data_IF_091048894379
#
_entry.id   IF_091048894379
#
_cell.length_a   1.000
_cell.length_b   1.000
_cell.length_c   1.000
_cell.angle_alpha   90.00
_cell.angle_beta   90.00
_cell.angle_gamma   90.00
#
_symmetry.space_group_name_H-M   'P 1'
#
loop_
_entity.id
_entity.type
_entity.pdbx_description
1 polymer ?
#
# COMPACT_ATOMS: atom_id res chain seq x y z
N UNK A 1 10.73 20.73 -6.98
CA UNK A 1 10.77 19.36 -5.57
C UNK A 1 12.29 18.78 -5.66
N UNK A 2 12.76 18.28 -4.61
CA UNK A 2 13.92 18.03 -4.37
C UNK A 2 13.60 16.77 -3.60
N UNK A 3 14.63 15.45 -4.33
CA UNK A 3 14.74 14.15 -3.16
C UNK A 3 15.92 14.28 -2.28
N UNK A 4 15.00 14.18 -0.87
CA UNK A 4 16.03 13.76 0.04
C UNK A 4 16.42 12.51 0.30
N UNK A 5 17.84 12.22 0.17
CA UNK A 5 18.26 11.02 0.78
C UNK A 5 18.84 10.66 1.81
N UNK A 6 18.46 10.33 2.95
CA UNK A 6 18.59 10.42 4.74
C UNK A 6 20.07 9.82 4.74
N UNK A 7 20.35 9.10 3.80
CA UNK A 7 21.87 8.21 4.10
C UNK A 7 22.87 9.11 3.88
N UNK A 8 22.68 10.23 3.37
CA UNK A 8 23.90 11.41 2.83
C UNK A 8 23.34 12.85 3.77
N UNK A 9 24.27 13.74 4.05
CA UNK A 9 24.42 14.68 4.84
C UNK A 9 23.45 15.96 3.82
N UNK A 10 22.47 16.50 4.20
CA UNK A 10 21.56 17.24 4.12
C UNK A 10 20.90 16.84 2.76
N UNK A 11 20.63 15.64 2.98
CA UNK A 11 19.62 14.57 1.77
C UNK A 11 20.53 14.53 0.85
N UNK A 12 21.80 15.32 0.25
CA UNK A 12 22.38 14.92 -0.54
C UNK A 12 22.12 16.36 -0.67
N UNK A 13 21.80 17.49 -0.50
CA UNK A 13 21.52 18.59 -1.56
C UNK A 13 21.82 20.26 -0.28
N UNK A 14 22.02 21.36 -1.77
CA UNK A 14 22.83 22.18 -0.62
C UNK A 14 22.03 22.91 0.15
N UNK A 15 22.18 23.88 1.00
CA UNK A 15 20.97 24.30 1.73
C UNK A 15 20.11 25.04 0.60
N UNK A 16 20.90 26.11 -0.51
CA UNK A 16 19.96 26.75 -1.27
C UNK A 16 18.77 26.20 -1.68
N UNK A 17 18.99 24.79 -2.06
CA UNK A 17 18.02 23.51 -2.94
C UNK A 17 17.19 23.30 -1.84
N UNK A 18 17.29 22.91 -0.68
CA UNK A 18 16.36 23.56 0.43
C UNK A 18 15.72 24.00 1.00
N UNK A 19 15.84 25.03 0.78
CA UNK A 19 15.08 26.32 0.98
C UNK A 19 14.12 27.07 0.17
N UNK A 20 14.67 26.60 -1.42
CA UNK A 20 13.71 26.55 -2.35
C UNK A 20 12.92 25.89 -2.79
N UNK A 21 12.87 24.68 -2.52
CA UNK A 21 12.40 23.60 -2.52
C UNK A 21 10.54 23.83 -2.03
N UNK A 22 9.53 24.14 -3.09
CA UNK A 22 8.77 23.66 -2.48
C UNK A 22 7.69 22.50 -2.39
N UNK A 23 8.68 21.36 -2.68
CA UNK A 23 8.30 20.17 -2.13
C UNK A 23 9.54 19.05 -1.81
N UNK A 24 9.80 18.48 -1.17
CA UNK A 24 11.09 17.69 -0.54
C UNK A 24 10.54 16.20 -0.48
N UNK A 25 10.50 15.30 -1.55
CA UNK A 25 10.23 14.22 -1.36
C UNK A 25 11.60 13.57 -0.81
N UNK A 26 10.72 12.78 0.16
CA UNK A 26 11.93 11.48 0.82
C UNK A 26 11.89 10.41 -0.28
N UNK A 27 13.20 9.87 -0.10
CA UNK A 27 13.97 8.58 -0.95
C UNK A 27 13.78 7.30 0.15
N UNK A 28 12.15 7.09 0.54
CA UNK A 28 11.52 6.44 0.71
C UNK A 28 10.65 5.08 -0.22
N UNK A 29 10.69 4.37 0.52
CA UNK A 29 10.08 2.85 -0.83
C UNK A 29 9.45 1.60 0.57
N UNK A 30 8.15 1.53 -0.10
CA UNK A 30 7.48 0.15 0.52
C UNK A 30 8.04 -1.45 0.20
N UNK A 31 8.95 -1.70 0.75
CA UNK A 31 9.60 -3.10 0.57
C UNK A 31 8.82 -3.98 -0.16
N UNK A 32 7.37 -3.88 0.37
CA UNK A 32 6.52 -4.98 -0.52
C UNK A 32 6.39 -4.67 -1.97
N UNK A 33 5.90 -3.30 -2.42
CA UNK A 33 5.36 -2.78 -3.48
C UNK A 33 6.48 -2.60 -4.71
N UNK A 34 7.93 -2.96 -4.30
CA UNK A 34 9.39 -2.66 -4.68
C UNK A 34 9.82 -4.10 -5.62
N UNK A 35 8.96 -5.06 -4.53
CA UNK A 35 8.94 -6.34 -5.33
C UNK A 35 8.53 -6.59 -6.53
N UNK A 36 7.56 -5.97 -7.15
CA UNK A 36 6.72 -6.35 -8.50
C UNK A 36 7.49 -5.87 -9.70
N UNK A 37 8.11 -6.60 -10.60
CA UNK A 37 8.45 -6.11 -11.65
C UNK A 37 8.20 -6.11 -13.07
N UNK A 38 8.63 -5.97 -14.11
CA UNK A 38 7.98 -5.46 -15.62
C UNK A 38 7.73 -7.28 -16.26
N UNK A 39 8.51 -7.98 -15.39
CA UNK A 39 8.81 -9.50 -16.24
C UNK A 39 7.56 -10.36 -15.55
N UNK A 40 7.44 -10.18 -13.99
CA UNK A 40 5.99 -10.92 -13.90
C UNK A 40 4.87 -10.15 -14.85
N UNK A 41 4.72 -8.78 -14.55
CA UNK A 41 3.91 -8.93 -15.75
C UNK A 41 4.00 -9.43 -16.86
N UNK A 42 5.17 -9.62 -17.64
CA UNK A 42 5.07 -9.95 -18.86
C UNK A 42 4.86 -11.65 -18.85
N UNK A 43 5.54 -12.04 -17.90
CA UNK A 43 4.71 -13.69 -17.38
C UNK A 43 3.24 -13.81 -17.33
N UNK A 44 2.56 -13.07 -16.47
CA UNK A 44 1.13 -12.89 -16.46
C UNK A 44 0.58 -12.90 -17.89
N UNK A 45 0.81 -11.74 -18.63
CA UNK A 45 0.49 -11.74 -20.18
C UNK A 45 0.28 -12.73 -20.64
N UNK A 46 1.86 -13.72 -21.01
CA UNK A 46 1.94 -14.86 -21.45
C UNK A 46 1.15 -15.57 -21.14
N UNK A 47 1.08 -16.21 -19.83
CA UNK A 47 -0.05 -17.05 -19.22
C UNK A 47 -1.07 -17.01 -19.61
N UNK A 48 -2.03 -15.75 -19.37
CA UNK A 48 -3.51 -15.28 -19.65
C UNK A 48 -3.30 -14.27 -20.89
N UNK A 49 -3.52 -14.41 -22.04
CA UNK A 49 -3.69 -13.44 -22.90
C UNK A 49 -4.45 -12.43 -22.71
N UNK A 50 -5.78 -12.04 -22.11
CA UNK A 50 -6.55 -11.14 -21.73
C UNK A 50 -6.76 -10.78 -20.46
N UNK A 51 -5.55 -11.37 -19.82
CA UNK A 51 -5.28 -10.56 -18.21
C UNK A 51 -4.93 -8.88 -18.05
N UNK A 52 -6.38 -8.38 -17.10
CA UNK A 52 -6.03 -6.99 -16.80
C UNK A 52 -4.90 -6.90 -15.77
N UNK A 53 -4.16 -6.29 -15.77
CA UNK A 53 -2.84 -5.68 -14.64
C UNK A 53 -3.44 -5.12 -14.16
N UNK A 54 -3.54 -4.74 -12.76
CA UNK A 54 -4.02 -3.12 -11.71
C UNK A 54 -3.19 -3.50 -10.48
N UNK A 55 -2.16 -2.37 -9.86
CA UNK A 55 -1.20 -2.22 -9.76
C UNK A 55 -1.39 -0.92 -8.23
N UNK A 56 -0.99 -1.06 -7.20
CA UNK A 56 -0.84 0.23 -6.38
C UNK A 56 0.19 1.05 -6.94
N UNK A 57 0.04 2.63 -6.73
CA UNK A 57 1.10 3.50 -7.15
C UNK A 57 2.36 3.28 -6.31
N UNK A 58 2.66 2.66 -5.25
CA UNK A 58 3.64 2.19 -4.29
C UNK A 58 4.39 1.68 -5.33
N UNK A 59 4.30 0.95 -6.20
CA UNK A 59 5.32 0.14 -7.08
C UNK A 59 6.49 0.76 -7.81
N UNK A 60 7.06 0.32 -8.11
CA UNK A 60 8.46 0.74 -9.11
C UNK A 60 7.76 1.44 -10.45
N UNK A 61 8.07 2.87 -10.71
CA UNK A 61 7.47 3.53 -11.70
C UNK A 61 7.05 2.53 -12.91
N UNK A 62 8.36 1.56 -13.42
CA UNK A 62 8.29 1.07 -14.66
C UNK A 62 7.01 -0.23 -14.53
N UNK A 63 6.53 -0.62 -13.43
CA UNK A 63 5.72 -1.49 -13.25
C UNK A 63 4.30 -1.20 -12.81
N UNK A 64 4.23 0.45 -12.71
CA UNK A 64 2.95 1.49 -12.86
C UNK A 64 2.92 1.78 -14.45
N UNK A 65 3.52 2.25 -14.84
CA UNK A 65 3.80 2.48 -16.04
C UNK A 65 3.15 1.02 -17.24
N UNK A 66 3.37 -0.04 -16.83
CA UNK A 66 2.80 -1.24 -17.77
C UNK A 66 1.90 -1.87 -17.52
N UNK A 67 1.07 -1.54 -16.01
CA UNK A 67 -0.01 -1.67 -16.00
C UNK A 67 -1.30 -1.06 -16.19
N UNK A 68 -2.56 -1.75 -16.25
CA UNK A 68 -3.78 -0.89 -17.16
C UNK A 68 -4.26 -0.61 -16.12
N UNK A 69 -4.18 -0.70 -14.59
CA UNK A 69 -4.88 0.40 -14.00
C UNK A 69 -4.12 0.31 -12.85
N UNK A 70 -4.24 1.59 -12.25
CA UNK A 70 -3.19 1.88 -10.97
C UNK A 70 -4.21 2.70 -9.93
N UNK A 71 -4.29 2.27 -8.79
CA UNK A 71 -5.05 2.96 -7.70
C UNK A 71 -4.97 2.49 -6.21
N UNK A 72 -5.23 3.29 -5.16
CA UNK A 72 -5.38 2.22 -4.38
C UNK A 72 -5.69 0.95 -3.83
N UNK A 73 -5.83 0.41 -2.63
CA UNK A 73 -6.48 -0.31 -2.48
C UNK A 73 -7.91 -0.64 -2.68
N UNK A 74 -8.63 0.29 -2.34
CA UNK A 74 -10.14 0.14 -2.82
C UNK A 74 -10.53 0.66 -3.68
N UNK A 75 -9.25 1.31 -5.12
CA UNK A 75 -9.81 1.62 -5.97
C UNK A 75 -9.43 -0.36 -6.68
N UNK A 76 -8.61 -1.06 -5.96
CA UNK A 76 -8.61 -2.11 -6.96
C UNK A 76 -9.72 -2.85 -6.71
N UNK A 77 -10.38 -3.13 -5.18
CA UNK A 77 -10.95 -3.64 -4.78
C UNK A 77 -12.37 -3.90 -5.84
N UNK A 78 -12.74 -2.18 -5.68
CA UNK A 78 -13.81 -1.52 -6.58
C UNK A 78 -13.98 -2.15 -7.88
N UNK A 79 -12.85 -1.94 -8.75
CA UNK A 79 -12.90 -2.56 -9.87
C UNK A 79 -12.71 -3.71 -10.56
N UNK A 80 -12.20 -4.36 -9.50
CA UNK A 80 -12.29 -5.94 -9.72
C UNK A 80 -13.44 -6.33 -9.60
N UNK A 81 -13.94 -6.07 -8.53
CA UNK A 81 -15.26 -6.50 -8.02
C UNK A 81 -16.86 -6.05 -9.00
N UNK A 82 -16.36 -4.89 -9.65
CA UNK A 82 -17.45 -4.03 -10.69
C UNK A 82 -16.73 -5.07 -12.26
N UNK A 83 -15.92 -6.01 -12.10
CA UNK A 83 -15.74 -6.46 -13.22
C UNK A 83 -16.69 -7.54 -13.84
N UNK A 84 -17.24 -7.81 -14.90
CA UNK A 84 -17.51 -9.23 -15.86
C UNK A 84 -17.22 -10.62 -15.38
N UNK A 85 -18.00 -11.21 -14.59
CA UNK A 85 -17.68 -12.38 -15.02
C UNK A 85 -16.60 -12.87 -16.01
N UNK A 86 -15.53 -13.85 -15.54
CA UNK A 86 -14.49 -14.74 -16.15
C UNK A 86 -13.44 -13.77 -16.44
N UNK A 87 -13.54 -12.62 -15.99
CA UNK A 87 -12.23 -11.58 -16.51
C UNK A 87 -10.85 -12.44 -15.30
N UNK A 88 -10.05 -12.26 -15.97
CA UNK A 88 -8.65 -12.56 -15.21
C UNK A 88 -8.33 -11.17 -15.12
N UNK A 89 -7.26 -11.39 -13.88
CA UNK A 89 -6.75 -10.07 -12.87
C UNK A 89 -5.11 -10.59 -12.51
N UNK A 90 -4.24 -9.95 -12.88
CA UNK A 90 -2.85 -9.96 -12.21
C UNK A 90 -3.35 -8.30 -11.13
N UNK A 91 -2.73 -8.93 -9.86
CA UNK A 91 -2.78 -7.92 -8.97
C UNK A 91 -1.40 -7.83 -8.29
N UNK A 92 -1.30 -6.16 -8.09
CA UNK A 92 0.51 -5.55 -7.55
C UNK A 92 -0.20 -5.38 -6.32
N UNK A 93 -0.52 -5.71 -5.57
CA UNK A 93 -0.44 -5.23 -4.08
C UNK A 93 -0.17 -6.17 -2.83
N UNK A 94 -0.34 -5.67 -1.75
CA UNK A 94 -0.43 -7.03 -0.89
C UNK A 94 -1.48 -8.25 -0.56
N UNK A 95 -0.31 -8.97 -0.54
CA UNK A 95 -0.91 -10.53 -0.89
C UNK A 95 -2.54 -10.67 -0.11
N UNK A 96 -2.86 -10.33 1.22
CA UNK A 96 -3.98 -10.72 2.04
C UNK A 96 -5.23 -10.24 1.08
N UNK A 97 -5.01 -9.19 0.72
CA UNK A 97 -5.84 -8.38 0.22
C UNK A 97 -6.23 -8.86 -1.46
N UNK A 98 -5.47 -9.41 -2.31
CA UNK A 98 -5.08 -10.40 -3.23
C UNK A 98 -6.57 -11.51 -3.46
N UNK A 99 -5.80 -12.23 -2.05
CA UNK A 99 -6.07 -13.54 -1.48
C UNK A 99 -7.76 -13.67 -1.06
N UNK A 100 -8.26 -12.42 -0.60
CA UNK A 100 -9.84 -11.63 0.20
C UNK A 100 -10.48 -11.85 -1.04
N UNK A 101 -9.97 -10.74 -2.28
CA UNK A 101 -10.60 -10.28 -2.93
C UNK A 101 -11.30 -11.45 -4.20
N UNK A 102 -10.52 -12.33 -4.63
CA UNK A 102 -10.18 -13.93 -5.32
C UNK A 102 -10.89 -14.57 -4.16
N UNK A 103 -11.10 -14.31 -2.97
CA UNK A 103 -12.35 -15.28 -2.24
C UNK A 103 -14.02 -14.48 -2.57
N UNK A 104 -13.86 -13.56 -2.65
CA UNK A 104 -14.96 -12.21 -2.60
C UNK A 104 -15.70 -12.56 -4.50
N UNK A 105 -14.86 -12.97 -4.95
CA UNK A 105 -15.03 -12.76 -6.66
C UNK A 105 -14.77 -14.49 -7.16
N UNK A 106 -15.20 -15.13 -6.87
CA UNK A 106 -14.76 -16.47 -7.56
C UNK A 106 -15.43 -16.91 -8.78
N UNK A 107 -16.48 -16.18 -9.05
CA UNK A 107 -16.76 -16.00 -10.36
C UNK A 107 -15.57 -15.22 -11.62
N UNK A 108 -14.42 -14.82 -11.05
CA UNK A 108 -13.41 -14.35 -11.55
C UNK A 108 -11.95 -14.69 -11.05
N UNK A 109 -10.92 -15.11 -12.11
CA UNK A 109 -9.79 -15.29 -12.25
C UNK A 109 -8.84 -14.32 -11.54
N UNK A 110 -8.36 -14.28 -9.90
CA UNK A 110 -7.91 -13.41 -9.41
C UNK A 110 -6.44 -13.66 -8.59
N UNK A 111 -5.11 -13.15 -8.98
CA UNK A 111 -3.92 -13.81 -8.23
C UNK A 111 -3.10 -12.96 -8.28
N UNK A 112 -1.90 -12.83 -7.42
CA UNK A 112 -1.02 -11.96 -7.36
C UNK A 112 0.57 -12.19 -8.24
N UNK A 113 0.99 -10.59 -8.83
CA UNK A 113 1.56 -10.73 -9.13
C UNK A 113 3.12 -11.00 -8.74
N UNK A 114 3.47 -11.49 -7.37
CA UNK A 114 4.82 -11.98 -7.37
C UNK A 114 3.93 -13.00 -6.44
N UNK A 115 4.54 -14.82 -6.98
CA UNK A 115 4.34 -15.83 -6.31
C UNK A 115 4.80 -16.12 -5.10
N UNK A 116 6.15 -14.77 -4.54
CA UNK A 116 6.99 -15.21 -3.88
C UNK A 116 6.23 -13.89 -2.43
N UNK A 117 5.87 -15.00 -1.14
CA UNK A 117 5.14 -14.49 -0.47
C UNK A 117 6.00 -13.25 0.41
N UNK A 118 5.73 -11.90 0.53
CA UNK A 118 6.64 -11.48 1.09
C UNK A 118 5.47 -10.67 1.59
N UNK A 119 4.76 -10.90 2.77
CA UNK A 119 4.28 -9.87 3.50
C UNK A 119 4.50 -8.95 3.87
N UNK A 120 3.94 -8.04 4.32
CA UNK A 120 4.33 -6.46 5.08
C UNK A 120 4.46 -7.55 6.81
N UNK A 121 5.67 -7.08 7.28
CA UNK A 121 5.48 -7.65 8.03
C UNK A 121 5.59 -7.57 9.30
N UNK A 122 5.05 -6.04 9.50
CA UNK A 122 4.49 -4.88 10.25
C UNK A 122 3.20 -5.54 10.41
N UNK A 123 2.10 -5.73 9.30
CA UNK A 123 0.54 -5.90 9.28
C UNK A 123 0.36 -7.33 10.20
N UNK A 124 1.90 -8.23 9.80
CA UNK A 124 1.54 -10.13 10.39
C UNK A 124 1.86 -9.87 11.30
N UNK A 125 2.11 -8.45 12.56
CA UNK A 125 2.76 -8.60 13.65
C UNK A 125 0.67 -8.52 14.69
N UNK A 126 -0.55 -8.39 14.24
CA UNK A 126 -1.20 -8.49 14.19
C UNK A 126 -2.17 -10.20 14.42
N UNK A 127 -1.80 -10.51 15.22
CA UNK A 127 -2.63 -12.10 15.80
C UNK A 127 -3.67 -12.44 16.11
N UNK A 128 -4.71 -13.07 15.88
CA UNK A 128 -5.84 -13.72 17.25
C UNK A 128 -5.43 -13.51 18.56
N UNK A 129 -4.75 -14.27 18.76
CA UNK A 129 -4.11 -14.22 20.08
C UNK A 129 -3.68 -13.05 20.61
N UNK A 130 -3.86 -11.88 20.21
CA UNK A 130 -3.44 -10.87 20.88
C UNK A 130 -4.62 -10.05 21.08
N UNK A 131 -5.28 -9.95 20.10
CA UNK A 131 -6.83 -9.63 19.94
C UNK A 131 -7.59 -10.38 20.95
N UNK A 132 -7.29 -11.69 21.05
CA UNK A 132 -8.09 -12.25 22.41
C UNK A 132 -7.31 -11.71 23.60
N UNK A 133 -6.07 -11.06 23.78
CA UNK A 133 -5.51 -10.98 24.99
C UNK A 133 -6.09 -9.56 25.48
N UNK A 134 -6.24 -8.50 23.96
CA UNK A 134 -6.93 -6.96 24.28
C UNK A 134 -7.84 -7.25 25.02
N UNK A 135 -8.90 -8.24 24.20
CA UNK A 135 -10.16 -8.27 24.84
C UNK A 135 -10.77 -8.61 26.21
N UNK A 136 -9.43 -9.70 26.62
CA UNK A 136 -9.79 -10.23 27.72
C UNK A 136 -9.40 -9.21 29.12
N UNK A 137 -8.44 -8.29 28.63
CA UNK A 137 -7.69 -7.15 29.45
C UNK A 137 -8.90 -6.17 29.29
N UNK A 138 -9.50 -5.90 28.41
CA UNK A 138 -10.88 -5.20 28.78
C UNK A 138 -11.68 -5.75 29.52
N UNK A 139 -11.86 -6.61 29.72
CA UNK A 139 -13.29 -7.00 30.16
C UNK A 139 -12.54 -6.92 31.68
N UNK A 140 -11.38 -7.35 32.08
CA UNK A 140 -11.00 -7.45 33.73
C UNK A 140 -10.69 -5.48 34.01
N UNK A 141 -11.52 -4.41 32.91
CA UNK A 141 -11.36 -3.34 33.30
C UNK A 141 -9.49 -2.77 33.05
N UNK A 142 -8.59 -3.45 32.03
CA UNK A 142 -7.45 -3.20 32.22
C UNK A 142 -7.00 -2.64 30.57
N UNK A 143 -6.79 -1.62 30.37
CA UNK A 143 -6.49 -0.86 28.65
C UNK A 143 -4.97 -1.41 28.43
N UNK A 144 -4.88 -2.29 27.56
CA UNK A 144 -3.64 -2.29 27.54
C UNK A 144 -2.82 -1.52 25.83
N UNK A 145 -1.94 -1.32 26.00
CA UNK A 145 -0.90 -0.40 24.77
C UNK A 145 -2.01 0.64 24.23
N UNK A 146 -2.74 1.66 25.13
CA UNK A 146 -3.73 2.70 24.52
C UNK A 146 -2.27 3.46 23.63
N UNK A 147 -2.74 3.77 22.44
CA UNK A 147 -2.28 4.69 22.10
C UNK A 147 -2.65 6.22 22.02
N UNK A 148 -1.52 6.89 22.84
CA UNK A 148 -1.80 8.39 23.35
C UNK A 148 -0.61 9.11 22.51
N UNK A 149 -1.40 10.61 22.19
CA UNK A 149 -0.55 11.42 21.14
C UNK A 149 -0.47 12.47 21.93
N UNK A 150 0.53 12.95 21.83
CA UNK A 150 0.63 14.68 23.03
C UNK A 150 -0.69 15.48 21.84
N UNK A 151 -0.78 16.74 23.11
CA UNK A 151 -2.01 17.43 22.41
C UNK A 151 -1.12 18.23 21.23
N UNK A 152 -0.37 18.52 21.61
CA UNK A 152 0.40 19.60 20.32
C UNK A 152 0.42 18.99 19.14
N UNK A 153 1.17 17.36 19.57
CA UNK A 153 1.45 16.92 18.01
C UNK A 153 -0.17 16.66 17.43
N UNK A 154 -1.45 16.11 18.26
CA UNK A 154 -2.47 15.75 17.86
C UNK A 154 -3.20 16.92 16.83
N UNK A 155 -3.04 17.81 17.66
CA UNK A 155 -3.62 19.68 17.41
C UNK A 155 -2.74 19.60 15.49
N UNK A 156 -1.85 19.62 15.45
CA UNK A 156 -1.31 20.19 14.21
C UNK A 156 -1.57 18.97 13.34
N UNK A 157 -1.52 17.63 13.47
CA UNK A 157 -1.78 16.58 12.39
C UNK A 157 -3.45 16.31 12.11
N UNK A 158 -4.11 17.13 13.17
CA UNK A 158 -5.55 16.97 12.68
C UNK A 158 -5.89 18.41 12.02
N UNK A 159 -5.10 19.23 11.91
CA UNK A 159 -5.41 20.55 10.98
C UNK A 159 -4.93 19.92 9.85
N UNK A 160 -3.62 19.19 9.22
CA UNK A 160 -3.68 18.61 7.94
C UNK A 160 -4.32 17.59 7.41
N UNK A 161 -5.24 16.85 8.16
CA UNK A 161 -6.12 15.98 8.05
C UNK A 161 -7.14 16.81 7.64
N UNK A 162 -7.93 17.60 8.48
CA UNK A 162 -9.04 18.27 8.07
C UNK A 162 -8.75 18.87 6.87
N UNK A 163 -7.64 19.67 6.61
CA UNK A 163 -7.27 20.17 5.57
C UNK A 163 -7.69 19.44 4.28
N UNK A 164 -6.77 18.37 4.07
CA UNK A 164 -6.79 17.55 3.10
C UNK A 164 -8.24 16.60 2.72
N UNK A 165 -8.91 16.52 4.22
CA UNK A 165 -10.75 16.07 3.50
C UNK A 165 -11.46 17.13 3.08
N UNK A 166 -11.06 18.44 3.43
CA UNK A 166 -12.04 19.53 2.82
C UNK A 166 -11.81 19.55 1.36
N UNK A 167 -10.80 19.34 0.48
CA UNK A 167 -10.36 19.52 -0.58
C UNK A 167 -10.97 17.85 -1.58
N UNK A 168 -11.30 16.72 -0.80
CA UNK A 168 -11.83 15.31 -1.94
C UNK A 168 -13.84 15.81 -1.55
#
# INVERSE_FOLDING_TARGET
>A
MVLWNPFKPLGGLKPEQVRRAKLILWKGHCSVHTRFTVEQIRQARARYPNVKIIVHPECVMEVVQMADYVGSTEYIVKTISSAPPGTVWGVGTEINLVTRIAKENPDKTVFCLDPIICPCSTMYRIHPAYLLWVTDALLRGEVVNEIVVPPHIAHWAKVALDKMLQVV
#
